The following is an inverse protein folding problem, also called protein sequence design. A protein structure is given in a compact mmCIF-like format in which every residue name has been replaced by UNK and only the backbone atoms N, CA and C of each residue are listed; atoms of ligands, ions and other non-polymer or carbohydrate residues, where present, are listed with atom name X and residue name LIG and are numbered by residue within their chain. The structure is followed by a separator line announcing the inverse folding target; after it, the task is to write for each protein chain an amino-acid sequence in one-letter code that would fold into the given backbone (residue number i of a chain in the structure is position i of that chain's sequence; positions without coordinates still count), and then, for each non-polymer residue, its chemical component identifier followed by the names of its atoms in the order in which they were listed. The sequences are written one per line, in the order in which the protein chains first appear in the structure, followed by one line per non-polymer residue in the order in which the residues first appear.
data_IF_745575336049
#
_entry.id   IF_745575336049
#
_cell.length_a   1.000
_cell.length_b   1.000
_cell.length_c   1.000
_cell.angle_alpha   90.00
_cell.angle_beta   90.00
_cell.angle_gamma   90.00
#
_symmetry.space_group_name_H-M   'P 1'
#
loop_
_entity.id
_entity.type
_entity.pdbx_description
1 polymer ?
#
# COMPACT_ATOMS: atom_id res chain seq x y z
N UNK A 1 15.53 -24.63 16.18
CA UNK A 1 14.63 -23.54 15.86
C UNK A 1 14.84 -23.19 14.48
N UNK A 2 13.57 -23.01 13.88
CA UNK A 2 13.52 -23.33 12.42
C UNK A 2 13.46 -21.72 12.23
N UNK A 3 14.93 -20.53 11.37
CA UNK A 3 14.72 -19.95 11.42
C UNK A 3 13.54 -19.20 10.19
N UNK A 4 12.63 -18.00 11.34
CA UNK A 4 11.56 -17.33 10.32
C UNK A 4 11.97 -17.21 9.12
N UNK A 5 11.34 -17.58 7.81
CA UNK A 5 11.34 -16.61 6.79
C UNK A 5 11.20 -15.60 6.59
N UNK A 6 11.92 -14.65 6.26
CA UNK A 6 11.79 -13.11 5.86
C UNK A 6 10.39 -13.38 4.86
N UNK A 7 9.36 -12.89 5.63
CA UNK A 7 8.22 -11.89 4.54
C UNK A 7 8.46 -10.87 3.28
N UNK A 8 8.05 -11.46 2.25
CA UNK A 8 8.16 -11.09 0.62
C UNK A 8 6.98 -10.01 1.03
N UNK A 9 7.19 -8.90 0.62
CA UNK A 9 6.46 -7.43 0.20
C UNK A 9 6.92 -6.99 -1.27
N UNK A 10 5.68 -7.00 -1.91
CA UNK A 10 5.49 -7.44 -3.83
C UNK A 10 4.85 -5.83 -4.45
N UNK A 11 5.15 -5.07 -5.07
CA UNK A 11 4.07 -4.53 -5.75
C UNK A 11 4.22 -4.61 -7.01
N UNK A 12 3.01 -4.97 -7.39
CA UNK A 12 2.12 -5.11 -8.45
C UNK A 12 2.58 -4.13 -9.78
N UNK A 13 3.21 -3.91 -11.22
CA UNK A 13 3.50 -2.79 -11.69
C UNK A 13 2.63 -1.79 -11.77
N UNK A 14 0.82 -1.90 -11.66
CA UNK A 14 -0.06 -1.08 -11.45
C UNK A 14 -0.05 -0.30 -10.66
N UNK A 15 0.40 -0.53 -9.58
CA UNK A 15 0.49 0.07 -8.35
C UNK A 15 1.96 0.80 -7.99
N UNK A 16 2.59 0.44 -8.89
CA UNK A 16 4.01 1.67 -8.75
C UNK A 16 3.66 2.48 -10.31
N UNK A 17 3.02 2.26 -11.37
CA UNK A 17 2.45 3.38 -12.05
C UNK A 17 1.54 4.29 -11.55
N UNK A 18 0.24 3.96 -10.43
CA UNK A 18 -0.25 4.64 -10.08
C UNK A 18 -0.13 5.60 -9.05
N UNK A 19 1.02 4.79 -8.19
CA UNK A 19 1.89 5.70 -7.46
C UNK A 19 2.94 7.03 -7.73
N UNK A 20 3.30 6.47 -8.62
CA UNK A 20 4.23 7.52 -9.54
C UNK A 20 3.54 8.36 -10.33
N UNK A 21 2.29 8.24 -11.07
CA UNK A 21 1.61 9.71 -11.42
C UNK A 21 1.05 10.58 -10.77
N UNK A 22 0.47 9.78 -9.58
CA UNK A 22 -0.03 10.63 -8.07
C UNK A 22 1.01 11.16 -7.40
N UNK A 23 1.84 11.03 -7.43
CA UNK A 23 3.28 11.71 -6.81
C UNK A 23 4.20 12.55 -7.53
N UNK A 24 3.77 12.39 -9.51
CA UNK A 24 4.00 13.25 -9.89
C UNK A 24 3.12 14.37 -10.29
N UNK A 25 1.86 14.33 -9.79
CA UNK A 25 0.89 15.43 -10.10
C UNK A 25 1.12 16.13 -8.22
N UNK A 26 1.67 15.69 -7.15
CA UNK A 26 1.62 16.54 -6.32
C UNK A 26 2.73 17.07 -6.24
N UNK A 27 4.11 16.62 -6.90
CA UNK A 27 5.35 17.09 -6.66
C UNK A 27 5.46 18.24 -7.59
N UNK A 28 4.38 18.58 -8.81
CA UNK A 28 4.77 19.67 -9.35
C UNK A 28 4.15 21.24 -8.53
N UNK A 29 3.15 21.03 -7.16
CA UNK A 29 2.84 21.59 -6.54
C UNK A 29 3.74 21.99 -5.04
N UNK A 30 3.47 20.74 -4.49
CA UNK A 30 4.35 20.39 -3.55
C UNK A 30 5.34 19.67 -3.44
N UNK A 31 7.13 19.69 -3.90
CA UNK A 31 7.70 18.47 -3.95
C UNK A 31 7.67 17.70 -2.34
N UNK A 32 7.82 18.64 -1.44
CA UNK A 32 7.87 18.54 0.03
C UNK A 32 6.85 17.46 0.74
N UNK A 33 5.76 17.37 0.38
CA UNK A 33 4.60 16.96 0.32
C UNK A 33 4.08 15.92 -0.70
N UNK A 34 4.94 15.67 -1.40
CA UNK A 34 4.76 14.78 -2.44
C UNK A 34 5.82 13.91 -1.66
N UNK A 35 6.87 13.84 -1.18
CA UNK A 35 8.28 13.20 -0.56
C UNK A 35 7.82 12.21 0.66
N UNK A 36 6.79 13.22 1.44
CA UNK A 36 6.38 13.14 2.80
C UNK A 36 5.22 12.03 2.60
N UNK A 37 4.40 11.88 1.73
CA UNK A 37 3.36 10.73 1.19
C UNK A 37 3.84 9.59 0.79
N UNK A 38 4.78 9.52 -0.06
CA UNK A 38 5.74 8.62 -0.80
C UNK A 38 6.16 7.92 1.52
N UNK A 39 6.90 8.55 1.64
CA UNK A 39 7.25 7.85 2.97
C UNK A 39 6.26 6.97 3.87
N UNK A 40 5.02 7.44 3.83
CA UNK A 40 3.92 7.57 4.50
C UNK A 40 3.38 6.27 3.67
N UNK A 41 3.09 6.19 2.55
CA UNK A 41 2.71 5.42 1.22
C UNK A 41 4.00 3.61 1.98
N UNK A 42 4.79 4.18 1.69
CA UNK A 42 6.14 2.85 2.03
C UNK A 42 5.92 2.42 3.68
N UNK A 43 5.87 3.31 4.33
CA UNK A 43 5.77 2.87 5.76
C UNK A 43 4.31 1.94 6.17
N UNK A 44 3.43 2.15 5.50
CA UNK A 44 1.94 1.28 5.68
C UNK A 44 1.78 0.53 4.76
N UNK A 45 2.81 0.27 3.87
CA UNK A 45 3.17 -0.79 2.98
C UNK A 45 4.27 -1.86 3.79
N UNK A 46 5.20 -2.18 4.41
CA UNK A 46 6.09 -2.06 4.82
C UNK A 46 5.41 -2.84 6.33
N UNK A 47 4.41 -2.38 6.92
CA UNK A 47 3.26 -2.53 7.91
C UNK A 47 2.55 -4.24 7.53
N UNK A 48 2.32 -3.93 5.99
CA UNK A 48 1.57 -5.38 6.11
C UNK A 48 2.30 -6.63 6.14
N UNK A 49 3.31 -6.34 6.20
CA UNK A 49 4.39 -7.41 6.22
C UNK A 49 4.61 -8.05 7.47
N UNK A 50 4.45 -7.06 8.18
CA UNK A 50 4.75 -7.41 9.95
C UNK A 50 4.17 -8.49 10.65
N UNK A 51 4.88 -9.07 11.53
CA UNK A 51 4.22 -10.12 12.58
C UNK A 51 3.00 -9.90 13.16
N UNK A 52 3.04 -8.60 13.66
CA UNK A 52 1.52 -7.96 14.15
C UNK A 52 1.01 -7.15 12.96
N UNK A 53 -0.34 -7.60 12.45
CA UNK A 53 -0.74 -5.99 11.80
C UNK A 53 -1.77 -5.62 12.67
N UNK A 54 -1.10 -3.98 12.93
CA UNK A 54 -2.35 -3.15 13.61
C UNK A 54 -3.84 -3.52 13.36
N UNK A 55 -4.45 -3.59 11.67
CA UNK A 55 -5.56 -3.89 11.11
C UNK A 55 -5.44 -5.29 10.63
N UNK A 56 -6.86 -5.56 10.48
CA UNK A 56 -7.02 -6.80 10.04
C UNK A 56 -7.00 -6.68 8.53
N UNK A 57 -7.48 -4.91 7.41
CA UNK A 57 -7.74 -4.22 6.44
C UNK A 57 -8.96 -4.96 6.23
N UNK A 58 -9.97 -4.01 5.95
CA UNK A 58 -11.26 -3.92 4.90
C UNK A 58 -11.24 -5.22 3.99
N UNK A 59 -12.43 -6.08 3.80
CA UNK A 59 -12.72 -6.92 2.61
C UNK A 59 -12.75 -5.93 1.37
N UNK A 60 -11.63 -6.22 0.80
CA UNK A 60 -11.86 -4.94 -0.54
C UNK A 60 -13.18 -5.74 -1.25
N UNK A 61 -13.87 -5.36 -2.54
CA UNK A 61 -14.81 -5.94 -3.47
C UNK A 61 -14.71 -7.00 -4.03
N UNK A 62 -13.13 -7.10 -4.19
CA UNK A 62 -12.99 -8.34 -5.18
C UNK A 62 -12.29 -9.18 -3.66
N UNK A 63 -12.62 -10.26 -3.83
CA UNK A 63 -12.68 -11.53 -3.07
C UNK A 63 -11.02 -12.19 -3.13
N UNK A 64 -10.48 -11.76 -1.95
CA UNK A 64 -9.02 -12.09 -1.48
C UNK A 64 -8.18 -11.15 -1.26
N UNK A 65 -8.80 -9.84 -1.86
CA UNK A 65 -7.97 -8.57 -1.84
C UNK A 65 -8.75 -8.00 -0.22
N UNK A 66 -7.75 -7.21 0.53
CA UNK A 66 -7.71 -6.22 1.21
C UNK A 66 -7.95 -4.64 1.05
N UNK A 67 -8.38 -3.73 1.89
CA UNK A 67 -8.20 -2.41 1.65
C UNK A 67 -7.24 -2.06 2.74
N UNK A 68 -5.94 -1.16 2.64
CA UNK A 68 -5.91 -0.07 4.16
C UNK A 68 -5.23 1.29 3.47
N UNK A 69 -6.51 2.45 4.49
CA UNK A 69 -5.91 3.82 3.87
C UNK A 69 -4.62 4.03 4.36
N UNK A 70 -4.03 4.91 3.88
CA UNK A 70 -2.44 5.52 4.49
C UNK A 70 -2.86 6.75 5.32
N UNK A 71 -2.29 6.42 6.43
CA UNK A 71 -2.65 7.72 7.23
C UNK A 71 -3.87 8.49 7.01
N UNK A 72 -4.02 9.42 8.20
CA UNK A 72 -5.66 10.26 8.48
C UNK A 72 -5.71 10.88 7.80
N UNK A 73 -4.54 11.67 6.74
CA UNK A 73 -4.51 12.86 5.77
C UNK A 73 -3.43 12.60 4.21
N UNK A 74 -3.66 11.87 4.31
CA UNK A 74 -3.23 11.54 2.89
C UNK A 74 -4.75 10.59 2.02
N UNK A 75 -4.65 11.26 0.93
CA UNK A 75 -5.80 10.60 0.25
C UNK A 75 -5.53 9.51 -0.96
N UNK A 76 -4.63 8.39 -0.13
CA UNK A 76 -4.15 7.35 -0.75
C UNK A 76 -4.82 5.71 0.04
N UNK A 77 -5.24 4.86 -0.53
CA UNK A 77 -5.44 3.31 -0.14
C UNK A 77 -4.75 2.22 -1.23
N UNK A 78 -4.20 1.57 -0.25
CA UNK A 78 -3.29 0.62 -1.18
C UNK A 78 -4.60 -0.47 -0.95
N UNK A 79 -4.58 -1.48 -2.17
CA UNK A 79 -5.34 -2.32 -2.14
C UNK A 79 -4.25 -4.04 -2.22
N UNK A 80 -4.16 -4.62 -1.48
CA UNK A 80 -3.18 -5.79 -1.29
C UNK A 80 -4.12 -7.00 -1.26
N UNK A 81 -3.40 -8.15 -1.26
CA UNK A 81 -3.41 -9.76 -1.01
C UNK A 81 -2.10 -10.08 0.35
N UNK A 82 -2.51 -10.83 1.20
CA UNK A 82 -1.55 -11.02 1.80
C UNK A 82 -1.73 -12.37 2.35
N UNK A 83 -1.18 -13.24 1.96
CA UNK A 83 -1.05 -14.80 2.18
C UNK A 83 -1.43 -15.40 3.50
N UNK A 84 -1.89 -16.17 3.93
CA UNK A 84 -2.37 -16.07 5.48
C UNK A 84 -1.27 -17.08 6.34
N UNK A 85 -0.48 -17.91 5.50
CA UNK A 85 -0.10 -19.32 6.45
C UNK A 85 1.54 -18.61 6.09
N UNK A 86 2.39 -17.76 5.64
CA UNK A 86 3.52 -16.69 5.31
C UNK A 86 3.71 -15.74 5.62
N UNK A 87 2.46 -14.96 5.25
CA UNK A 87 2.14 -13.32 5.21
C UNK A 87 3.32 -12.75 4.71
N UNK A 88 3.38 -13.01 3.27
CA UNK A 88 3.77 -12.50 2.02
C UNK A 88 2.57 -11.48 1.48
N UNK A 89 2.73 -10.21 0.94
CA UNK A 89 1.97 -9.20 0.41
C UNK A 89 2.40 -8.66 -0.80
N UNK A 90 1.19 -8.98 -1.48
CA UNK A 90 1.44 -8.44 -2.78
C UNK A 90 0.47 -7.37 -2.92
N UNK A 91 0.86 -5.74 -3.71
CA UNK A 91 0.44 -4.67 -3.18
C UNK A 91 -0.29 -4.82 -4.75
N UNK A 92 -1.86 -4.80 -5.37
CA UNK A 92 -2.07 -4.45 -6.67
C UNK A 92 -2.38 -3.34 -6.89
N UNK A 93 -2.80 -2.25 -6.02
CA UNK A 93 -3.06 -0.43 -6.44
C UNK A 93 -3.01 0.18 -5.09
N UNK A 94 -2.80 1.24 -5.85
CA UNK A 94 -2.17 2.31 -4.97
C UNK A 94 -3.69 3.63 -5.09
N UNK A 95 -4.63 3.47 -4.79
CA UNK A 95 -5.34 4.31 -5.44
C UNK A 95 -5.41 5.53 -4.72
N UNK A 96 -5.61 6.88 -5.19
CA UNK A 96 -5.97 7.39 -4.83
C UNK A 96 -7.10 8.28 -4.64
N UNK A 97 -7.77 7.85 -3.85
CA UNK A 97 -9.75 8.04 -3.24
C UNK A 97 -9.87 9.50 -3.55
N UNK A 98 -9.58 10.56 -3.86
CA UNK A 98 -10.21 11.94 -4.66
C UNK A 98 -9.80 11.85 -6.21
N UNK A 99 -9.08 10.89 -6.44
CA UNK A 99 -9.28 11.04 -8.19
C UNK A 99 -9.81 10.27 -8.71
N UNK A 100 -10.12 8.96 -8.27
CA UNK A 100 -11.30 7.67 -8.62
C UNK A 100 -10.84 7.64 -10.06
N UNK A 101 -9.60 7.11 -10.14
CA UNK A 101 -8.64 6.12 -11.23
C UNK A 101 -9.28 5.08 -10.71
N UNK A 102 -9.83 4.33 -12.20
CA UNK A 102 -10.78 3.21 -12.32
C UNK A 102 -9.71 1.54 -12.43
#
# INVERSE_FOLDING_TARGET
MVAARKKRLEWHPEAIAELAESLAWYAERNPVAARRMRREIEAVALSLIANQIPFSGRPAVVVGTREVPVGSHTPFTLIFVRHAATGDCIIYHCMHQRRNYP
#
